data_IF_078278045514
#
_entry.id   IF_078278045514
#
_cell.length_a   1.000
_cell.length_b   1.000
_cell.length_c   1.000
_cell.angle_alpha   90.00
_cell.angle_beta   90.00
_cell.angle_gamma   90.00
#
_symmetry.space_group_name_H-M   'P 1'
#
loop_
_entity.id
_entity.type
_entity.pdbx_description
1 polymer ?
#
# COMPACT_ATOMS: atom_id res chain seq x y z
N UNK A 1 21.52 -0.25 -2.91
CA UNK A 1 21.93 0.96 -2.93
C UNK A 1 20.58 1.82 -3.65
N UNK A 2 20.36 2.70 -3.70
CA UNK A 2 19.48 3.50 -3.50
C UNK A 2 20.10 4.81 -4.24
N UNK A 3 19.81 5.48 -5.22
CA UNK A 3 20.94 6.63 -5.96
C UNK A 3 19.62 7.46 -6.30
N UNK A 4 20.36 8.77 -6.09
CA UNK A 4 19.07 10.06 -6.23
C UNK A 4 19.61 11.07 -7.47
N UNK A 5 18.91 11.81 -8.01
CA UNK A 5 19.13 13.18 -8.13
C UNK A 5 18.32 14.30 -8.26
N UNK A 6 18.46 14.97 -8.05
CA UNK A 6 17.50 16.25 -7.66
C UNK A 6 16.69 15.85 -6.34
N UNK A 7 16.45 14.81 -5.64
CA UNK A 7 15.81 14.37 -5.00
C UNK A 7 15.12 12.71 -5.77
N UNK A 8 14.94 12.52 -6.62
CA UNK A 8 14.68 11.74 -7.21
C UNK A 8 15.29 10.36 -7.28
N UNK A 9 14.86 9.21 -7.03
CA UNK A 9 15.58 8.04 -7.57
C UNK A 9 15.67 7.92 -8.78
N UNK A 10 16.81 7.73 -9.08
CA UNK A 10 17.14 7.70 -10.46
C UNK A 10 17.55 6.08 -10.78
N UNK A 11 17.97 5.40 -9.77
CA UNK A 11 18.81 3.95 -10.02
C UNK A 11 18.93 3.37 -8.86
N UNK A 12 18.28 1.52 -8.89
CA UNK A 12 18.19 1.22 -7.15
C UNK A 12 19.34 -0.09 -8.00
N UNK A 13 20.39 0.02 -7.07
CA UNK A 13 21.62 -1.68 -7.22
C UNK A 13 21.45 -2.58 -6.24
N UNK A 14 21.88 -3.63 -6.22
CA UNK A 14 22.34 -4.11 -5.00
C UNK A 14 23.57 -3.60 -3.86
N UNK A 15 23.60 -3.79 -2.75
CA UNK A 15 24.29 -3.59 -2.06
C UNK A 15 25.69 -4.61 -1.92
N UNK A 16 26.57 -4.16 -2.01
CA UNK A 16 27.60 -5.23 -1.96
C UNK A 16 28.00 -5.83 -1.30
N UNK A 17 27.95 -5.70 0.17
CA UNK A 17 28.15 -6.40 1.11
C UNK A 17 26.78 -7.17 1.55
N UNK A 18 26.03 -7.21 0.55
CA UNK A 18 25.41 -8.63 1.01
C UNK A 18 25.56 -9.64 0.61
N UNK A 19 26.06 -10.60 1.71
CA UNK A 19 26.33 -11.99 1.37
C UNK A 19 26.03 -12.84 -0.04
N UNK A 20 24.49 -12.69 -0.05
CA UNK A 20 23.76 -13.54 -0.93
C UNK A 20 23.97 -12.91 -2.34
N UNK A 21 23.75 -11.75 -2.59
CA UNK A 21 23.51 -11.33 -4.00
C UNK A 21 24.73 -10.15 -4.17
N UNK A 22 25.61 -10.05 -3.44
CA UNK A 22 27.14 -9.64 -4.39
C UNK A 22 26.69 -8.09 -4.46
N UNK A 23 25.66 -7.13 -4.10
CA UNK A 23 25.75 -6.29 -5.79
C UNK A 23 24.90 -6.64 -6.90
N UNK A 24 24.39 -8.00 -7.15
CA UNK A 24 23.94 -8.33 -8.28
C UNK A 24 22.14 -8.50 -8.11
N UNK A 25 21.10 -8.23 -7.79
CA UNK A 25 20.02 -8.18 -7.76
C UNK A 25 19.46 -8.54 -9.09
N UNK A 26 18.27 -9.50 -9.28
CA UNK A 26 17.53 -9.75 -10.31
C UNK A 26 16.66 -8.73 -10.87
N UNK A 27 16.77 -8.72 -12.26
CA UNK A 27 16.01 -7.35 -13.30
C UNK A 27 14.92 -6.92 -12.54
N UNK A 28 13.97 -7.60 -11.80
CA UNK A 28 12.94 -6.97 -10.99
C UNK A 28 13.27 -5.94 -9.96
N UNK A 29 14.49 -6.44 -9.28
CA UNK A 29 15.23 -5.40 -8.22
C UNK A 29 15.02 -3.49 -8.72
N UNK A 30 16.27 -3.87 -10.25
CA UNK A 30 15.88 -2.38 -10.37
C UNK A 30 15.15 -1.33 -11.04
N UNK A 31 13.45 -2.14 -11.20
CA UNK A 31 12.66 -1.62 -11.66
C UNK A 31 11.70 -1.13 -10.36
N UNK A 32 12.30 -0.88 -9.03
CA UNK A 32 11.43 -0.57 -7.77
C UNK A 32 11.00 0.91 -8.00
N UNK A 33 12.25 2.05 -8.69
CA UNK A 33 11.77 3.15 -8.97
C UNK A 33 10.28 3.69 -9.75
N UNK A 34 9.75 2.36 -10.77
CA UNK A 34 9.00 2.74 -11.49
C UNK A 34 7.53 1.84 -10.75
N UNK A 35 7.79 1.36 -9.90
CA UNK A 35 6.54 1.27 -8.59
C UNK A 35 6.51 2.56 -7.85
N UNK A 36 7.53 3.35 -7.60
CA UNK A 36 7.81 4.38 -6.74
C UNK A 36 6.79 5.56 -7.42
N UNK A 37 7.22 5.56 -8.69
CA UNK A 37 6.72 7.20 -9.60
C UNK A 37 5.98 6.27 -10.35
N UNK A 38 4.98 5.18 -10.02
CA UNK A 38 3.64 4.99 -11.35
C UNK A 38 2.57 6.14 -11.07
N UNK A 39 2.16 6.68 -11.93
CA UNK A 39 1.65 7.83 -12.46
C UNK A 39 -0.42 7.34 -11.69
N UNK A 40 -0.75 5.79 -11.73
CA UNK A 40 -1.97 5.88 -11.10
C UNK A 40 -1.41 5.12 -9.73
N UNK A 41 -0.20 5.40 -8.67
CA UNK A 41 -0.34 4.87 -7.35
C UNK A 41 -1.32 6.32 -6.76
N UNK A 42 -2.05 5.12 -5.77
CA UNK A 42 -2.83 5.91 -4.92
C UNK A 42 -2.14 6.80 -4.11
N UNK A 43 -2.19 8.56 -3.90
CA UNK A 43 -1.78 9.28 -3.09
C UNK A 43 -2.45 9.76 -1.77
N UNK A 44 -3.25 8.55 -1.06
CA UNK A 44 -3.72 8.73 -0.04
C UNK A 44 -5.20 8.19 0.18
N UNK A 45 -5.24 8.08 1.41
CA UNK A 45 -6.65 7.19 1.51
C UNK A 45 -8.26 7.35 0.63
N UNK A 46 -8.95 6.59 0.88
CA UNK A 46 -10.09 6.68 -0.33
C UNK A 46 -11.27 5.82 0.25
N UNK A 47 -12.65 6.16 0.28
CA UNK A 47 -13.41 5.87 0.74
C UNK A 47 -14.48 5.60 -0.41
N UNK A 48 -15.24 3.93 -0.38
CA UNK A 48 -16.43 3.80 -1.74
C UNK A 48 -17.28 4.74 -1.20
N UNK A 49 -18.06 4.82 -1.95
CA UNK A 49 -19.19 5.52 -1.79
C UNK A 49 -20.91 4.62 -2.44
N UNK A 50 -20.51 3.65 -3.44
CA UNK A 50 -21.28 2.82 -3.77
C UNK A 50 -21.67 1.91 -2.69
N UNK A 51 -22.66 1.42 -2.12
CA UNK A 51 -22.78 0.21 -1.15
C UNK A 51 -22.86 -1.18 -1.34
N UNK A 52 -23.18 -1.23 -2.47
CA UNK A 52 -22.55 -3.06 -3.38
C UNK A 52 -20.98 -3.27 -3.72
N UNK A 53 -21.34 -4.34 -3.51
CA UNK A 53 -19.81 -4.97 -4.51
C UNK A 53 -19.71 -5.94 -5.12
N UNK A 54 -18.28 -6.10 -5.80
CA UNK A 54 -18.53 -6.90 -6.98
C UNK A 54 -17.84 -6.40 -8.12
N UNK A 55 -17.51 -7.17 -9.36
CA UNK A 55 -16.31 -7.16 -10.48
C UNK A 55 -17.09 -6.26 -11.28
N UNK A 56 -18.35 -5.92 -11.67
CA UNK A 56 -19.06 -5.19 -12.38
C UNK A 56 -19.96 -4.15 -11.62
N UNK A 57 -19.28 -4.09 -10.55
CA UNK A 57 -19.88 -2.81 -9.65
C UNK A 57 -18.62 -1.37 -9.48
N UNK A 58 -19.34 -0.16 -9.93
CA UNK A 58 -17.79 0.86 -9.59
C UNK A 58 -17.94 1.29 -8.08
N UNK A 59 -17.06 1.16 -7.63
CA UNK A 59 -17.00 1.39 -5.95
C UNK A 59 -17.36 2.79 -6.04
N UNK A 60 -16.95 4.21 -6.96
CA UNK A 60 -17.10 5.37 -6.63
C UNK A 60 -16.57 6.00 -5.30
N UNK A 61 -15.32 5.75 -5.75
CA UNK A 61 -14.36 6.47 -4.55
C UNK A 61 -14.11 7.65 -4.51
N UNK A 62 -13.73 8.26 -3.60
CA UNK A 62 -13.71 9.75 -3.14
C UNK A 62 -12.39 9.57 -2.18
N UNK A 63 -12.00 10.47 -2.03
CA UNK A 63 -10.78 11.05 -0.89
C UNK A 63 -10.91 11.39 0.20
N UNK A 64 -10.59 10.92 1.38
CA UNK A 64 -10.78 10.84 2.50
C UNK A 64 -9.52 11.06 3.33
N UNK A 65 -9.52 11.54 4.80
CA UNK A 65 -8.21 11.71 5.46
C UNK A 65 -7.63 10.49 6.39
N UNK A 66 -6.50 10.72 6.50
CA UNK A 66 -5.94 9.62 7.40
C UNK A 66 -6.74 8.74 8.51
N UNK A 67 -7.27 10.32 9.45
CA UNK A 67 -8.06 10.03 10.38
C UNK A 67 -8.96 9.18 10.42
N UNK A 68 -10.04 9.88 9.17
CA UNK A 68 -11.13 9.42 8.76
C UNK A 68 -11.64 8.00 8.65
N UNK A 69 -10.28 7.19 7.60
CA UNK A 69 -10.47 6.36 7.20
C UNK A 69 -9.94 5.29 8.40
N UNK A 70 -8.84 5.25 9.48
CA UNK A 70 -8.32 4.95 10.45
C UNK A 70 -9.40 4.50 11.54
N UNK A 71 -10.13 5.96 11.50
CA UNK A 71 -11.89 5.96 12.65
C UNK A 71 -12.66 4.72 12.13
N UNK A 72 -12.72 4.92 10.50
CA UNK A 72 -13.73 3.75 10.17
C UNK A 72 -13.48 2.48 10.23
N UNK A 73 -12.49 2.26 10.21
CA UNK A 73 -11.77 0.53 10.61
C UNK A 73 -12.11 0.09 11.61
N UNK A 74 -11.39 0.92 12.70
CA UNK A 74 -11.39 1.46 14.15
C UNK A 74 -12.86 0.88 14.54
N UNK A 75 -13.77 1.60 14.61
CA UNK A 75 -15.11 1.33 15.13
C UNK A 75 -15.77 0.05 14.74
N UNK A 76 -15.40 -0.41 13.39
CA UNK A 76 -15.79 -1.72 13.18
C UNK A 76 -15.10 -2.74 13.40
N UNK A 77 -13.98 -2.57 14.25
CA UNK A 77 -12.80 -3.64 14.68
C UNK A 77 -13.39 -3.81 16.13
N UNK A 78 -13.40 -2.57 16.92
CA UNK A 78 -14.11 -2.25 18.29
C UNK A 78 -15.56 -2.90 18.10
N UNK A 79 -15.87 -2.61 17.34
CA UNK A 79 -17.71 -3.44 17.24
C UNK A 79 -17.65 -4.55 17.30
N UNK A 80 -16.62 -5.63 16.63
CA UNK A 80 -16.43 -6.89 17.15
C UNK A 80 -15.98 -7.36 18.33
N UNK A 81 -14.87 -6.62 18.87
CA UNK A 81 -14.51 -6.48 19.92
C UNK A 81 -15.76 -6.66 20.88
N UNK A 82 -16.63 -5.69 21.33
CA UNK A 82 -17.90 -5.15 22.24
C UNK A 82 -18.71 -6.71 22.17
N UNK A 83 -19.12 -7.01 20.96
CA UNK A 83 -19.47 -8.59 20.72
C UNK A 83 -19.04 -9.61 20.99
N UNK A 84 -17.43 -10.33 21.63
CA UNK A 84 -17.17 -11.20 21.49
C UNK A 84 -16.71 -11.91 19.93
N UNK A 85 -17.11 -11.11 19.12
CA UNK A 85 -16.60 -11.53 17.46
C UNK A 85 -15.93 -11.49 16.99
N UNK A 86 -14.11 -10.93 17.64
CA UNK A 86 -12.96 -10.82 17.06
C UNK A 86 -12.45 -11.76 16.63
N UNK A 87 -12.57 -12.58 16.52
CA UNK A 87 -12.13 -13.82 15.80
C UNK A 87 -12.68 -14.12 14.54
N UNK A 88 -13.96 -12.95 14.27
CA UNK A 88 -14.14 -12.98 12.46
C UNK A 88 -13.03 -11.65 11.75
N UNK A 89 -12.40 -11.45 12.15
CA UNK A 89 -11.13 -10.75 11.24
C UNK A 89 -10.47 -10.98 11.11
N UNK A 90 -10.03 -10.77 9.80
CA UNK A 90 -9.10 -11.68 9.32
C UNK A 90 -7.96 -10.31 8.41
N UNK A 91 -6.70 -10.91 9.02
CA UNK A 91 -5.14 -10.37 7.77
C UNK A 91 -4.56 -11.53 7.83
N UNK A 92 -4.48 -11.23 6.07
CA UNK A 92 -3.74 -11.76 5.30
C UNK A 92 -2.65 -11.06 4.77
#
# INVERSE_FOLDING_TARGET
DVYTTDGRVHAVYGTLDNPLSMGKPCPKGHYGQYLLYNADRFKGPMKRTNPKKGRSEDPKFVPTSWDEALDTVAKRMNGLREKNESHRFGLF
#
